data_IF_746667817800
#
_entry.id   IF_746667817800
#
_cell.length_a   1.000
_cell.length_b   1.000
_cell.length_c   1.000
_cell.angle_alpha   90.00
_cell.angle_beta   90.00
_cell.angle_gamma   90.00
#
_symmetry.space_group_name_H-M   'P 1'
#
loop_
_entity.id
_entity.type
_entity.pdbx_description
1 polymer ?
#
# COMPACT_ATOMS: atom_id res chain seq x y z
N UNK A 1 -32.16 -21.18 -11.10
CA UNK A 1 -31.48 -20.86 -9.93
C UNK A 1 -29.62 -20.18 -10.51
N UNK A 2 -30.15 -19.20 -10.89
CA UNK A 2 -28.92 -18.24 -11.76
C UNK A 2 -29.22 -17.13 -11.31
N UNK A 3 -27.65 -16.19 -10.72
CA UNK A 3 -27.62 -14.82 -10.69
C UNK A 3 -26.48 -14.86 -9.38
N UNK A 4 -25.53 -15.35 -9.50
CA UNK A 4 -24.48 -14.74 -8.40
C UNK A 4 -23.11 -14.60 -8.49
N UNK A 5 -22.70 -13.43 -9.56
CA UNK A 5 -21.49 -13.54 -10.30
C UNK A 5 -21.34 -12.18 -10.85
N UNK A 6 -21.39 -11.16 -10.40
CA UNK A 6 -21.22 -9.67 -10.65
C UNK A 6 -20.92 -8.88 -9.66
N UNK A 7 -20.28 -9.35 -8.39
CA UNK A 7 -20.02 -8.21 -7.30
C UNK A 7 -18.73 -7.85 -7.29
N UNK A 8 -17.99 -8.22 -7.84
CA UNK A 8 -16.19 -7.87 -7.64
C UNK A 8 -15.37 -7.21 -8.33
N UNK A 9 -15.90 -6.62 -9.31
CA UNK A 9 -15.60 -5.87 -10.26
C UNK A 9 -16.12 -4.48 -10.44
N UNK A 10 -16.58 -4.06 -9.36
CA UNK A 10 -17.56 -2.29 -9.48
C UNK A 10 -16.73 -2.08 -8.40
N UNK A 11 -15.66 -2.01 -7.39
CA UNK A 11 -15.02 -1.49 -6.39
C UNK A 11 -14.44 -0.43 -7.34
N UNK A 12 -14.08 -0.41 -8.30
CA UNK A 12 -12.46 0.47 -8.47
C UNK A 12 -13.26 1.20 -9.86
N UNK A 13 -14.47 1.27 -10.31
CA UNK A 13 -15.76 2.03 -11.16
C UNK A 13 -16.49 2.21 -10.62
N UNK A 14 -17.08 2.11 -9.27
CA UNK A 14 -18.03 2.90 -8.28
C UNK A 14 -17.50 4.33 -7.70
N UNK A 15 -15.98 4.51 -7.01
CA UNK A 15 -15.98 5.54 -7.05
C UNK A 15 -15.34 6.77 -7.90
N UNK A 16 -15.50 6.57 -8.88
CA UNK A 16 -16.17 7.69 -10.00
C UNK A 16 -17.47 8.54 -9.74
N UNK A 17 -18.68 7.30 -9.98
CA UNK A 17 -20.09 8.09 -10.33
C UNK A 17 -20.44 8.66 -8.83
N UNK A 18 -19.69 7.99 -7.73
CA UNK A 18 -20.60 8.73 -5.90
C UNK A 18 -20.14 10.15 -5.96
N UNK A 19 -18.57 10.52 -6.61
CA UNK A 19 -18.35 11.76 -6.50
C UNK A 19 -18.73 12.85 -6.93
N UNK A 20 -18.95 12.32 -8.38
CA UNK A 20 -19.77 13.24 -9.10
C UNK A 20 -21.87 13.80 -8.90
N UNK A 21 -22.17 12.91 -7.59
CA UNK A 21 -23.88 12.51 -7.29
C UNK A 21 -23.66 13.81 -6.04
N UNK A 22 -22.40 13.69 -5.78
CA UNK A 22 -22.81 14.74 -3.58
C UNK A 22 -22.58 15.81 -4.11
N UNK A 23 -21.91 16.44 -5.24
CA UNK A 23 -21.06 18.17 -5.20
C UNK A 23 -22.10 19.01 -6.00
N UNK A 24 -23.00 19.82 -5.51
CA UNK A 24 -23.37 20.31 -6.26
C UNK A 24 -22.41 21.51 -6.95
N UNK A 25 -22.28 21.40 -7.91
CA UNK A 25 -21.43 23.08 -8.29
C UNK A 25 -20.11 22.90 -8.92
N UNK A 26 -19.15 21.72 -8.50
CA UNK A 26 -17.97 21.37 -8.83
C UNK A 26 -17.75 19.75 -8.83
N UNK A 27 -17.68 19.37 -10.28
CA UNK A 27 -17.17 18.61 -10.60
C UNK A 27 -15.99 17.83 -10.59
N UNK A 28 -15.56 17.51 -9.23
CA UNK A 28 -14.00 16.68 -8.49
C UNK A 28 -13.91 15.82 -9.36
N UNK A 29 -12.74 15.61 -10.19
CA UNK A 29 -12.59 14.25 -11.48
C UNK A 29 -11.29 13.62 -10.03
N UNK A 30 -11.57 12.59 -9.94
CA UNK A 30 -10.30 11.79 -9.21
C UNK A 30 -9.17 11.88 -9.27
N UNK A 31 -8.67 11.57 -10.78
CA UNK A 31 -7.63 12.11 -11.65
C UNK A 31 -7.50 13.37 -13.04
N UNK A 32 -6.79 13.91 -12.94
CA UNK A 32 -6.49 14.82 -13.78
C UNK A 32 -5.19 14.89 -14.24
N UNK A 33 -4.97 15.32 -15.52
CA UNK A 33 -3.93 15.98 -16.20
C UNK A 33 -3.36 17.20 -15.47
N UNK A 34 -2.15 17.02 -15.40
CA UNK A 34 -1.57 18.67 -14.26
C UNK A 34 -1.63 19.64 -15.52
N UNK A 35 -1.66 19.39 -16.28
CA UNK A 35 -2.25 20.76 -18.07
C UNK A 35 -3.53 20.92 -17.94
N UNK A 36 -4.82 20.05 -17.63
CA UNK A 36 -5.84 20.44 -17.27
C UNK A 36 -6.52 20.68 -15.76
N UNK A 37 -5.78 21.21 -14.93
CA UNK A 37 -5.76 21.73 -13.46
C UNK A 37 -6.09 23.29 -13.49
N UNK A 38 -7.12 23.69 -13.34
CA UNK A 38 -7.62 24.79 -13.33
C UNK A 38 -6.23 26.34 -12.58
N UNK A 39 -5.94 27.22 -13.16
CA UNK A 39 -5.45 28.01 -12.99
C UNK A 39 -5.53 28.86 -11.50
N UNK A 40 -6.13 28.46 -11.05
CA UNK A 40 -6.35 28.69 -9.33
C UNK A 40 -5.92 28.22 -8.20
N UNK A 41 -5.38 27.08 -8.86
CA UNK A 41 -4.49 25.98 -8.26
C UNK A 41 -2.91 26.21 -8.25
N UNK A 42 -2.62 26.30 -6.91
CA UNK A 42 -1.24 27.18 -6.54
C UNK A 42 -0.44 25.79 -5.50
N UNK A 43 0.83 25.14 -6.11
CA UNK A 43 1.26 24.22 -5.31
C UNK A 43 1.64 24.58 -3.38
N UNK A 44 1.44 24.11 -2.73
CA UNK A 44 1.44 23.92 -1.39
C UNK A 44 2.11 23.02 -0.60
N UNK A 45 3.29 23.06 0.24
CA UNK A 45 2.90 21.35 1.42
C UNK A 45 2.04 21.31 2.58
N UNK A 46 1.29 20.35 3.01
CA UNK A 46 0.38 20.55 3.51
C UNK A 46 1.51 19.09 4.61
N UNK A 47 1.16 20.02 5.92
CA UNK A 47 1.82 18.92 7.07
C UNK A 47 0.80 18.61 8.08
N UNK A 48 0.61 17.40 8.25
CA UNK A 48 -0.66 16.45 9.03
C UNK A 48 -0.12 16.63 10.63
N UNK A 49 -0.68 16.60 11.53
CA UNK A 49 -0.77 16.42 12.54
C UNK A 49 -0.68 14.56 12.95
N UNK A 50 0.57 13.76 13.26
CA UNK A 50 0.80 12.94 12.77
C UNK A 50 2.01 12.08 12.55
N UNK A 51 2.81 13.40 11.59
CA UNK A 51 4.04 13.15 10.96
C UNK A 51 4.16 12.48 9.71
N UNK A 52 2.68 12.14 9.31
CA UNK A 52 2.36 11.37 7.96
C UNK A 52 2.76 12.25 6.77
N UNK A 53 4.07 12.38 6.25
CA UNK A 53 4.40 13.67 5.20
C UNK A 53 3.22 12.60 4.32
N UNK A 54 2.13 13.70 3.21
CA UNK A 54 1.70 13.86 2.61
C UNK A 54 1.51 12.45 1.68
N UNK A 55 0.70 11.44 2.11
CA UNK A 55 0.62 10.18 1.68
C UNK A 55 1.51 9.37 0.84
N UNK A 56 2.78 9.76 1.09
CA UNK A 56 4.12 8.55 0.82
C UNK A 56 4.51 8.09 2.30
N UNK A 57 4.34 7.19 2.49
CA UNK A 57 5.11 6.42 4.04
C UNK A 57 6.47 6.82 3.95
N UNK A 58 6.90 6.96 5.69
CA UNK A 58 8.12 7.41 5.60
C UNK A 58 9.30 6.71 5.34
N UNK A 59 8.64 5.30 4.80
CA UNK A 59 9.78 4.61 4.00
C UNK A 59 9.74 4.88 2.70
N UNK A 60 9.12 5.56 1.65
CA UNK A 60 9.22 6.14 0.68
C UNK A 60 10.60 7.22 0.54
N UNK A 61 9.92 8.03 1.83
CA UNK A 61 10.86 9.31 1.89
C UNK A 61 12.51 9.17 2.96
N UNK A 62 12.59 7.64 2.97
CA UNK A 62 13.91 7.13 3.79
C UNK A 62 14.24 7.07 2.09
N UNK A 63 14.03 6.13 1.28
CA UNK A 63 14.03 5.44 -0.16
C UNK A 63 15.07 6.69 -0.90
N UNK A 64 13.87 7.58 -1.17
CA UNK A 64 14.80 8.58 -1.85
C UNK A 64 16.13 9.20 -1.65
N UNK A 65 16.34 9.22 -0.04
CA UNK A 65 17.08 10.25 0.94
C UNK A 65 18.63 9.48 0.92
N UNK A 66 17.96 8.09 1.07
CA UNK A 66 19.65 7.20 0.69
C UNK A 66 20.30 7.06 -0.28
N UNK A 67 19.05 7.27 -1.75
CA UNK A 67 19.41 7.27 -2.53
C UNK A 67 19.98 8.58 -3.40
N UNK A 68 19.87 9.66 -2.69
CA UNK A 68 20.27 11.25 -2.56
C UNK A 68 21.59 11.01 -1.89
N UNK A 69 21.95 10.21 -0.57
CA UNK A 69 23.25 10.60 -0.38
C UNK A 69 23.93 9.02 -0.82
N UNK A 70 23.96 8.35 -1.36
CA UNK A 70 24.84 7.81 -2.20
C UNK A 70 25.26 7.98 -3.44
N UNK A 71 25.21 8.98 -4.10
CA UNK A 71 25.45 9.80 -4.97
C UNK A 71 26.19 10.76 -4.56
N UNK A 72 27.20 10.63 -4.68
CA UNK A 72 28.59 11.50 -4.22
C UNK A 72 28.74 12.52 -5.70
N UNK A 73 27.82 13.40 -5.34
CA UNK A 73 28.16 14.41 -6.44
C UNK A 73 26.83 15.74 -7.17
N UNK A 74 26.81 16.26 -8.45
CA UNK A 74 25.94 17.42 -8.49
C UNK A 74 24.55 17.08 -8.46
N UNK A 75 24.07 15.42 -8.70
CA UNK A 75 22.67 14.17 -8.52
C UNK A 75 21.77 15.08 -7.42
N UNK A 76 22.36 15.04 -6.10
CA UNK A 76 22.20 15.52 -4.70
C UNK A 76 21.20 16.29 -5.05
N UNK A 77 20.75 17.49 -5.68
CA UNK A 77 19.96 18.55 -6.13
C UNK A 77 19.17 17.95 -6.85
N UNK A 78 19.06 16.85 -7.46
CA UNK A 78 18.08 16.82 -8.91
C UNK A 78 16.98 15.52 -7.35
N UNK A 79 17.52 14.81 -6.97
CA UNK A 79 16.86 14.13 -5.93
C UNK A 79 16.21 14.93 -5.29
N UNK A 80 16.70 16.06 -4.08
CA UNK A 80 16.02 16.98 -3.49
C UNK A 80 15.16 17.55 -3.94
N UNK A 81 15.48 17.80 -5.22
CA UNK A 81 14.06 18.16 -6.14
C UNK A 81 13.05 17.66 -6.11
N UNK A 82 13.10 16.16 -6.78
CA UNK A 82 12.13 15.34 -7.10
C UNK A 82 11.33 14.99 -5.48
N UNK A 83 12.05 14.84 -4.55
CA UNK A 83 11.28 15.13 -3.20
C UNK A 83 10.52 16.10 -3.13
N UNK A 84 10.68 17.32 -3.35
CA UNK A 84 9.56 18.44 -3.37
C UNK A 84 8.26 18.68 -4.04
N UNK A 85 8.68 17.86 -4.93
CA UNK A 85 8.10 17.92 -6.36
C UNK A 85 6.89 16.98 -5.70
N UNK A 86 7.15 15.91 -5.38
CA UNK A 86 6.35 14.15 -5.14
C UNK A 86 5.64 14.83 -3.62
N UNK A 87 6.14 15.47 -3.07
CA UNK A 87 5.04 16.39 -1.34
C UNK A 87 4.67 17.61 -1.70
N UNK A 88 4.55 17.67 -3.15
CA UNK A 88 3.88 19.16 -3.72
C UNK A 88 1.90 18.59 -3.46
N UNK A 89 1.38 19.64 -2.85
CA UNK A 89 -0.15 19.04 -3.16
C UNK A 89 -0.53 20.51 -3.91
N UNK A 90 -1.29 20.19 -4.72
CA UNK A 90 -1.87 21.55 -5.67
C UNK A 90 -3.22 21.88 -5.03
N UNK A 91 -3.96 22.60 -4.77
CA UNK A 91 -5.23 23.57 -4.02
C UNK A 91 -5.10 24.60 -4.18
N UNK A 92 -6.70 25.17 -4.44
CA UNK A 92 -7.47 26.32 -4.60
C UNK A 92 -7.70 26.70 -3.49
N UNK A 93 -7.75 26.30 -2.01
CA UNK A 93 -8.16 26.52 -1.16
C UNK A 93 -9.65 26.08 -0.59
N UNK A 94 -10.79 25.31 -1.75
CA UNK A 94 -11.65 24.91 -1.52
C UNK A 94 -12.10 23.68 -0.61
N UNK A 95 -12.99 23.28 -0.19
CA UNK A 95 -12.96 22.35 0.73
C UNK A 95 -14.53 21.79 -0.11
N UNK A 96 -14.54 20.34 0.95
CA UNK A 96 -16.13 19.64 0.41
C UNK A 96 -16.57 18.93 1.94
N UNK A 97 -17.75 18.98 1.58
CA UNK A 97 -18.72 18.10 2.78
C UNK A 97 -18.83 16.65 2.19
N UNK A 98 -17.91 15.82 2.98
CA UNK A 98 -18.02 14.40 2.94
C UNK A 98 -18.30 13.82 4.58
N UNK A 99 -19.68 13.07 4.22
CA UNK A 99 -20.16 12.14 5.80
C UNK A 99 -20.44 13.50 6.81
N UNK A 100 -20.57 14.97 6.74
CA UNK A 100 -20.77 15.65 7.82
C UNK A 100 -19.02 15.66 8.08
N UNK A 101 -17.88 15.56 7.64
CA UNK A 101 -17.13 16.25 7.71
C UNK A 101 -16.30 17.64 6.55
N UNK A 102 -15.97 18.72 6.77
CA UNK A 102 -15.16 19.29 5.93
C UNK A 102 -14.06 18.86 5.64
N UNK A 103 -13.68 18.85 4.29
CA UNK A 103 -12.23 18.23 3.60
C UNK A 103 -11.93 18.83 2.71
N UNK A 104 -10.15 19.50 2.78
CA UNK A 104 -9.78 19.96 1.54
C UNK A 104 -9.33 19.40 0.57
N UNK A 105 -9.88 19.77 -0.71
CA UNK A 105 -9.40 19.73 -1.47
C UNK A 105 -8.05 19.77 -2.29
N UNK A 106 -7.33 18.61 -2.35
CA UNK A 106 -6.20 18.86 -2.62
C UNK A 106 -5.07 17.60 -4.13
N UNK A 107 -4.68 17.81 -4.88
CA UNK A 107 -4.22 17.25 -5.75
C UNK A 107 -2.62 17.05 -5.68
N UNK A 108 -2.23 15.57 -5.86
CA UNK A 108 -0.87 15.10 -5.49
C UNK A 108 -0.61 14.27 -6.81
N UNK A 109 0.96 14.69 -7.20
CA UNK A 109 1.19 13.54 -8.08
C UNK A 109 1.26 12.22 -7.90
N UNK A 110 1.16 10.99 -8.38
CA UNK A 110 0.70 9.82 -8.05
C UNK A 110 1.55 9.15 -9.71
N UNK A 111 2.85 8.60 -9.28
CA UNK A 111 3.26 8.05 -10.62
C UNK A 111 2.13 6.73 -10.37
N UNK A 112 1.69 6.38 -11.67
CA UNK A 112 1.08 5.55 -11.44
C UNK A 112 1.98 3.90 -12.30
N UNK A 113 1.96 2.91 -11.21
CA UNK A 113 2.38 1.54 -11.35
C UNK A 113 2.56 1.21 -12.68
N UNK A 114 3.80 0.94 -12.64
CA UNK A 114 4.02 0.04 -14.68
C UNK A 114 4.11 0.89 -15.99
N UNK A 115 4.11 2.15 -15.73
CA UNK A 115 4.79 3.05 -17.11
C UNK A 115 6.40 3.17 -16.82
N UNK A 116 6.68 2.03 -17.49
CA UNK A 116 8.15 1.68 -17.55
C UNK A 116 8.78 2.64 -18.20
N UNK A 117 9.77 3.73 -18.00
CA UNK A 117 10.44 4.89 -18.34
C UNK A 117 11.20 4.18 -19.79
N UNK A 118 11.03 2.78 -19.74
CA UNK A 118 12.31 3.14 -21.48
C UNK A 118 11.08 3.00 -22.28
N UNK A 119 11.57 3.98 -23.18
CA UNK A 119 10.89 4.65 -23.99
C UNK A 119 9.77 5.78 -23.70
N UNK A 120 10.03 6.49 -22.84
CA UNK A 120 9.49 7.86 -22.50
C UNK A 120 10.67 8.94 -23.13
N UNK A 121 10.29 9.43 -24.50
CA UNK A 121 10.86 10.29 -25.39
C UNK A 121 9.87 11.81 -23.93
N UNK A 122 10.67 12.95 -24.47
CA UNK A 122 10.10 13.83 -23.81
C UNK A 122 8.87 13.89 -22.97
N UNK A 123 8.70 13.45 -21.97
CA UNK A 123 7.28 13.78 -21.08
C UNK A 123 6.48 14.94 -20.82
N UNK A 124 5.03 13.93 -21.63
CA UNK A 124 4.57 15.73 -22.19
C UNK A 124 3.94 16.20 -21.18
N UNK A 125 3.12 17.36 -20.47
CA UNK A 125 2.60 17.53 -19.73
C UNK A 125 0.98 16.91 -18.96
N UNK A 126 0.74 16.37 -20.24
CA UNK A 126 -0.41 15.41 -20.48
C UNK A 126 -0.20 14.35 -19.88
N UNK A 127 0.70 13.69 -19.72
CA UNK A 127 0.77 12.06 -19.13
C UNK A 127 0.99 12.50 -17.53
N UNK A 128 1.38 13.91 -17.38
CA UNK A 128 1.80 13.61 -15.74
C UNK A 128 0.31 14.03 -15.18
N UNK A 129 -0.37 13.11 -14.19
CA UNK A 129 -1.99 12.76 -13.84
C UNK A 129 -1.67 12.75 -12.77
N UNK A 130 -2.52 13.53 -11.88
CA UNK A 130 -2.54 14.41 -10.41
C UNK A 130 -3.70 14.12 -10.12
N UNK A 131 -3.66 13.02 -8.64
CA UNK A 131 -4.68 12.27 -8.17
C UNK A 131 -5.26 13.10 -6.97
N UNK A 132 -6.93 13.12 -7.04
CA UNK A 132 -7.17 13.71 -6.06
C UNK A 132 -7.23 13.45 -4.41
N UNK A 133 -6.97 13.93 -3.67
CA UNK A 133 -6.71 14.16 -2.21
C UNK A 133 -6.88 14.87 -1.47
N UNK A 134 -7.86 13.83 -0.63
CA UNK A 134 -9.12 15.23 0.20
C UNK A 134 -8.39 15.11 1.68
N UNK A 135 -8.05 16.00 2.69
CA UNK A 135 -7.44 16.48 3.50
C UNK A 135 -8.49 16.70 4.82
N UNK A 136 -8.64 16.09 5.77
CA UNK A 136 -9.06 16.69 6.95
C UNK A 136 -8.41 17.60 7.38
N UNK A 137 -9.07 19.23 7.57
CA UNK A 137 -8.47 20.32 8.19
C UNK A 137 -8.00 20.27 9.63
N UNK A 138 -8.59 19.73 10.11
CA UNK A 138 -8.59 19.73 11.65
C UNK A 138 -7.13 18.55 12.13
N UNK A 139 -6.74 17.71 11.16
CA UNK A 139 -5.75 16.99 10.79
C UNK A 139 -4.23 18.31 10.21
N UNK A 140 -4.82 18.95 9.88
CA UNK A 140 -3.40 20.16 8.86
C UNK A 140 -2.61 20.95 10.61
N UNK A 141 -1.32 20.59 10.47
CA UNK A 141 -0.82 21.19 11.48
C UNK A 141 0.15 22.29 10.68
N UNK A 142 0.79 22.71 9.37
CA UNK A 142 0.60 23.69 8.95
C UNK A 142 0.26 23.46 7.06
N UNK A 143 0.27 24.60 6.30
CA UNK A 143 0.10 24.60 4.89
C UNK A 143 0.92 25.79 4.59
N UNK A 144 2.01 25.38 3.93
CA UNK A 144 2.93 26.10 2.98
C UNK A 144 3.22 26.30 1.78
N UNK A 145 2.72 27.62 1.72
CA UNK A 145 2.50 27.52 -0.70
C UNK A 145 4.55 27.50 -0.43
N UNK A 146 4.68 27.03 -1.47
CA UNK A 146 6.33 26.61 -2.59
C UNK A 146 6.34 27.75 -3.27
N UNK A 147 7.21 28.42 -3.15
CA UNK A 147 7.34 30.29 -3.86
C UNK A 147 8.29 29.65 -5.21
N UNK A 148 7.96 29.85 -6.15
CA UNK A 148 8.98 29.80 -7.26
C UNK A 148 8.35 28.19 -8.07
N UNK A 149 7.65 27.80 -7.63
CA UNK A 149 7.39 26.79 -8.17
C UNK A 149 5.73 26.84 -8.37
N UNK A 150 5.84 26.88 -10.17
CA UNK A 150 4.61 26.90 -10.98
C UNK A 150 4.35 25.73 -11.86
N UNK A 151 3.08 25.86 -12.39
CA UNK A 151 3.01 24.53 -13.51
C UNK A 151 4.12 24.11 -14.40
N UNK A 152 4.49 25.03 -15.21
CA UNK A 152 5.79 24.69 -16.01
C UNK A 152 7.03 24.49 -15.48
N UNK A 153 7.23 25.20 -14.20
CA UNK A 153 9.10 24.71 -13.41
C UNK A 153 8.46 23.13 -12.81
N UNK A 154 6.78 22.92 -12.77
CA UNK A 154 6.51 21.55 -12.02
C UNK A 154 6.96 20.30 -12.98
N UNK A 155 6.46 20.33 -13.89
CA UNK A 155 6.44 19.85 -14.73
C UNK A 155 7.57 19.35 -16.12
N UNK A 156 8.64 21.01 -16.03
CA UNK A 156 9.83 20.92 -16.54
C UNK A 156 11.08 19.94 -15.13
N UNK A 157 10.79 20.15 -14.37
CA UNK A 157 11.47 19.37 -13.16
C UNK A 157 10.81 17.65 -12.70
N UNK A 158 9.62 17.28 -13.31
CA UNK A 158 9.31 15.69 -13.82
C UNK A 158 9.93 15.40 -14.76
N UNK A 159 10.16 16.26 -15.54
CA UNK A 159 10.88 16.08 -16.83
C UNK A 159 12.28 15.93 -16.98
N UNK A 160 12.84 16.45 -16.47
CA UNK A 160 14.04 16.69 -15.64
C UNK A 160 14.22 15.29 -15.22
N UNK A 161 13.68 14.69 -13.85
CA UNK A 161 14.04 13.94 -13.56
C UNK A 161 13.57 12.28 -14.21
N UNK A 162 12.99 12.75 -15.23
CA UNK A 162 12.48 11.10 -15.76
C UNK A 162 13.79 11.58 -16.95
N UNK A 163 14.33 12.25 -17.39
CA UNK A 163 15.76 12.34 -18.62
C UNK A 163 16.50 11.83 -18.01
N UNK A 164 16.98 12.38 -16.76
CA UNK A 164 18.25 12.68 -16.06
C UNK A 164 18.95 10.75 -15.81
N UNK A 165 18.33 10.11 -16.51
CA UNK A 165 18.80 8.58 -16.60
C UNK A 165 18.61 8.16 -15.22
N UNK A 166 18.16 8.66 -14.22
CA UNK A 166 17.60 7.82 -12.83
C UNK A 166 16.54 6.81 -13.45
N UNK A 167 16.03 6.89 -14.69
CA UNK A 167 15.16 5.82 -15.56
C UNK A 167 15.56 4.74 -15.94
N UNK A 168 16.97 4.12 -15.16
CA UNK A 168 17.12 2.81 -15.29
C UNK A 168 15.93 2.28 -13.65
N UNK A 169 15.00 2.05 -13.93
CA UNK A 169 14.12 1.42 -13.06
C UNK A 169 14.26 1.02 -11.50
N UNK A 170 14.52 2.45 -11.10
CA UNK A 170 14.32 2.21 -9.05
C UNK A 170 13.00 2.32 -9.11
N UNK A 171 12.51 0.85 -9.48
CA UNK A 171 11.54 0.33 -8.48
C UNK A 171 12.31 -0.33 -7.54
N UNK A 172 13.70 -0.16 -7.76
CA UNK A 172 14.43 -0.73 -5.95
C UNK A 172 13.13 -0.39 -4.56
N UNK A 173 12.55 -1.42 -4.60
CA UNK A 173 11.96 -1.32 -3.27
C UNK A 173 12.76 -1.24 -2.30
N UNK A 174 13.27 0.15 -1.33
CA UNK A 174 14.34 0.54 -0.53
C UNK A 174 14.25 -1.70 0.26
N UNK A 175 15.63 -1.83 0.17
CA UNK A 175 15.87 -3.08 0.89
C UNK A 175 15.72 -2.83 2.40
N UNK A 176 15.58 -2.03 2.83
CA UNK A 176 14.98 -1.56 4.11
C UNK A 176 13.36 -1.75 4.15
N UNK A 177 12.25 -1.95 2.99
CA UNK A 177 11.11 -2.15 3.12
C UNK A 177 10.68 -4.11 2.91
N UNK A 178 11.83 -4.46 2.18
CA UNK A 178 11.87 -5.78 2.07
C UNK A 178 12.47 -6.84 3.86
N UNK A 179 12.86 -5.94 4.22
CA UNK A 179 13.79 -6.44 5.08
C UNK A 179 12.52 -6.20 6.60
N UNK A 180 11.73 -5.44 6.30
CA UNK A 180 10.71 -4.58 7.61
C UNK A 180 9.69 -5.94 7.03
N UNK A 181 9.42 -5.76 5.95
CA UNK A 181 8.02 -6.90 5.59
C UNK A 181 8.23 -8.39 5.94
N UNK A 182 9.88 -8.73 5.77
CA UNK A 182 10.11 -9.88 6.54
C UNK A 182 10.06 -9.63 7.66
N UNK A 183 10.60 -8.90 8.61
CA UNK A 183 10.63 -8.77 9.90
C UNK A 183 9.11 -9.04 10.60
N UNK A 184 8.05 -7.97 9.93
CA UNK A 184 6.91 -8.14 10.38
C UNK A 184 6.16 -9.58 9.92
N UNK A 185 6.17 -9.53 9.06
CA UNK A 185 6.05 -11.32 8.55
C UNK A 185 6.71 -12.63 9.65
N UNK A 186 8.17 -12.44 9.65
CA UNK A 186 8.22 -13.35 10.99
C UNK A 186 7.54 -13.38 12.21
N UNK A 187 7.51 -12.04 12.61
CA UNK A 187 7.04 -11.82 13.86
C UNK A 187 5.04 -12.42 13.95
N UNK A 188 4.82 -12.39 12.74
CA UNK A 188 3.19 -13.10 12.22
C UNK A 188 3.43 -14.88 12.76
N UNK A 189 4.54 -15.18 11.79
CA UNK A 189 4.54 -16.46 12.34
C UNK A 189 5.02 -17.13 13.43
N UNK A 190 5.86 -16.63 14.23
CA UNK A 190 5.58 -16.61 15.32
C UNK A 190 4.84 -16.32 16.16
N UNK A 191 4.22 -15.29 16.28
CA UNK A 191 2.90 -15.01 17.13
C UNK A 191 1.77 -16.08 16.71
N UNK A 192 1.76 -16.92 15.53
CA UNK A 192 1.30 -17.90 15.28
C UNK A 192 1.44 -19.41 15.68
N UNK A 193 2.77 -19.89 16.03
CA UNK A 193 3.56 -20.40 16.73
C UNK A 193 3.18 -20.91 18.14
N UNK A 194 3.08 -19.61 18.92
CA UNK A 194 2.78 -19.56 20.32
C UNK A 194 1.15 -19.41 20.15
N UNK A 195 0.33 -19.10 19.26
CA UNK A 195 -1.15 -19.88 19.39
C UNK A 195 -1.31 -21.15 19.09
N UNK A 196 -0.81 -21.68 18.41
CA UNK A 196 -0.23 -22.89 18.55
C UNK A 196 -0.03 -24.09 19.58
N UNK A 197 0.66 -23.52 20.03
CA UNK A 197 1.35 -24.18 21.30
C UNK A 197 0.11 -23.73 22.55
N UNK A 198 -1.16 -23.08 22.69
CA UNK A 198 -2.35 -23.07 23.75
C UNK A 198 -3.05 -23.89 23.23
N UNK A 199 -3.10 -23.79 21.46
CA UNK A 199 -4.42 -24.63 21.36
C UNK A 199 -4.49 -26.06 20.35
N UNK A 200 -3.42 -26.46 21.20
CA UNK A 200 -2.90 -28.09 21.06
C UNK A 200 -2.88 -28.21 19.72
N UNK A 201 -1.58 -27.29 19.14
CA UNK A 201 -1.28 -27.54 17.74
C UNK A 201 -2.13 -27.23 16.10
N UNK A 202 -3.51 -26.88 16.98
CA UNK A 202 -4.34 -26.65 15.67
C UNK A 202 -4.00 -24.77 15.12
N UNK A 203 -4.46 -24.92 13.84
CA UNK A 203 -4.05 -23.04 12.84
C UNK A 203 -5.31 -23.08 13.50
N UNK A 204 -5.52 -21.56 13.40
CA UNK A 204 -6.69 -20.52 13.60
C UNK A 204 -7.92 -21.10 12.76
N UNK A 205 -8.84 -21.53 13.07
CA UNK A 205 -10.19 -21.65 12.00
C UNK A 205 -10.85 -20.67 11.66
N UNK A 206 -10.57 -19.96 11.26
CA UNK A 206 -11.12 -18.84 10.50
C UNK A 206 -11.57 -18.81 9.28
N UNK A 207 -12.46 -18.11 8.85
CA UNK A 207 -12.78 -17.72 7.43
C UNK A 207 -12.17 -16.74 6.58
N UNK A 208 -11.48 -15.73 7.46
CA UNK A 208 -10.61 -14.79 6.44
C UNK A 208 -9.52 -14.03 7.20
N UNK A 209 -8.52 -13.54 6.67
CA UNK A 209 -7.68 -12.62 7.15
C UNK A 209 -7.90 -12.05 8.32
N UNK A 210 -8.65 -10.57 8.16
CA UNK A 210 -9.27 -9.88 9.43
C UNK A 210 -9.80 -11.25 10.68
N UNK A 211 -9.92 -11.60 10.22
CA UNK A 211 -10.26 -12.78 11.75
C UNK A 211 -8.90 -13.60 11.96
N UNK A 212 -8.42 -13.78 11.17
CA UNK A 212 -7.12 -14.57 11.58
C UNK A 212 -6.02 -13.32 12.52
N UNK A 213 -6.15 -12.00 11.87
CA UNK A 213 -5.40 -10.76 12.52
C UNK A 213 -6.25 -10.62 14.17
N UNK A 214 -7.42 -11.33 13.85
CA UNK A 214 -7.94 -10.89 15.47
C UNK A 214 -8.02 -11.79 16.26
N UNK A 215 -7.74 -13.16 16.16
CA UNK A 215 -7.29 -14.29 17.01
C UNK A 215 -5.91 -14.28 17.21
N UNK A 216 -4.87 -14.17 15.81
CA UNK A 216 -3.58 -14.06 16.87
C UNK A 216 -2.98 -12.62 17.11
N UNK A 217 -3.89 -11.39 17.23
CA UNK A 217 -3.39 -9.84 17.64
C UNK A 217 -2.97 -9.93 19.19
N UNK A 218 -3.78 -10.99 20.57
CA UNK A 218 -3.61 -11.00 21.72
C UNK A 218 -1.97 -11.19 21.99
N UNK A 219 -1.13 -12.46 20.70
CA UNK A 219 -0.02 -13.10 21.04
C UNK A 219 1.14 -11.65 20.41
N UNK A 220 0.41 -10.63 19.27
CA UNK A 220 1.41 -9.91 18.74
C UNK A 220 1.41 -8.65 19.20
N UNK A 221 0.52 -7.85 19.70
CA UNK A 221 0.10 -6.78 20.83
C UNK A 221 0.39 -5.44 19.73
N UNK A 222 0.82 -5.54 18.17
CA UNK A 222 1.38 -4.91 17.38
C UNK A 222 0.57 -4.54 16.28
N UNK A 223 -0.28 -4.03 15.39
CA UNK A 223 -1.18 -3.72 14.17
C UNK A 223 -0.44 -3.63 13.22
N UNK A 224 0.58 -3.05 13.27
CA UNK A 224 1.72 -2.84 12.22
C UNK A 224 2.42 -4.02 11.23
N UNK A 225 2.68 -5.06 12.01
CA UNK A 225 2.85 -5.95 11.79
C UNK A 225 2.16 -6.95 10.78
N UNK A 226 0.86 -6.57 11.07
CA UNK A 226 0.25 -7.34 10.10
C UNK A 226 0.50 -6.51 8.34
N UNK A 227 1.13 -5.51 8.29
CA UNK A 227 1.58 -4.71 7.13
C UNK A 227 2.45 -4.86 6.22
N UNK A 228 2.50 -5.21 5.36
CA UNK A 228 3.45 -5.56 4.40
C UNK A 228 3.92 -4.03 3.89
N UNK A 229 5.28 -3.79 3.34
CA UNK A 229 5.52 -2.72 3.04
C UNK A 229 5.35 -3.06 1.26
N UNK A 230 5.15 -4.33 0.57
CA UNK A 230 5.35 -4.25 -0.67
C UNK A 230 4.00 -3.03 -1.33
N UNK A 231 5.26 -2.57 -2.10
CA UNK A 231 4.52 -1.47 -2.97
C UNK A 231 3.68 -1.67 -4.01
N UNK A 232 3.55 -3.19 -4.29
CA UNK A 232 2.49 -3.50 -5.68
C UNK A 232 1.14 -3.96 -4.92
N UNK A 233 1.28 -4.26 -3.17
CA UNK A 233 0.34 -4.71 -2.27
C UNK A 233 -0.72 -4.10 -1.68
N UNK A 234 -1.79 -4.46 -1.08
CA UNK A 234 -2.72 -3.63 -0.56
C UNK A 234 -2.47 -3.11 0.68
N UNK A 235 -1.37 -3.58 1.06
CA UNK A 235 -0.51 -2.85 2.33
C UNK A 235 -0.58 -4.12 3.46
N UNK A 236 -1.57 -5.21 2.91
CA UNK A 236 -1.54 -6.24 4.34
C UNK A 236 -1.38 -8.18 4.02
N UNK A 237 -0.39 -8.63 4.94
CA UNK A 237 -0.74 -9.81 4.36
C UNK A 237 -1.62 -10.62 4.01
N UNK A 238 -1.86 -11.79 3.56
CA UNK A 238 -2.65 -12.91 3.64
C UNK A 238 -2.53 -14.05 4.43
N UNK A 239 -3.55 -14.60 5.09
CA UNK A 239 -3.54 -15.45 5.69
C UNK A 239 -4.04 -16.69 4.62
N UNK A 240 -3.46 -18.33 4.46
CA UNK A 240 -3.73 -19.47 4.16
C UNK A 240 -4.69 -19.57 4.55
N UNK A 241 -6.37 -19.58 4.57
CA UNK A 241 -7.39 -20.04 5.03
C UNK A 241 -7.61 -21.74 4.87
N UNK A 242 -6.99 -22.12 3.82
CA UNK A 242 -6.66 -24.03 3.47
C UNK A 242 -6.14 -24.54 4.62
N UNK A 243 -5.42 -24.21 5.27
CA UNK A 243 -4.36 -24.51 6.63
C UNK A 243 -5.35 -24.14 7.93
N UNK A 244 -6.76 -23.34 7.92
CA UNK A 244 -7.30 -22.82 9.18
C UNK A 244 -7.92 -24.39 9.35
N UNK A 245 -8.27 -24.45 10.93
CA UNK A 245 -8.53 -25.35 11.56
C UNK A 245 -8.07 -26.74 11.09
N UNK A 246 -6.72 -26.74 10.53
CA UNK A 246 -6.00 -28.33 10.91
C UNK A 246 -4.84 -28.05 11.67
N UNK A 247 -4.88 -29.27 12.41
CA UNK A 247 -3.51 -29.82 13.47
C UNK A 247 -2.21 -29.75 12.72
N UNK A 248 -1.57 -29.03 12.75
CA UNK A 248 -0.22 -29.10 12.42
C UNK A 248 0.14 -30.79 12.29
N UNK A 249 0.32 -31.48 13.29
CA UNK A 249 0.42 -32.85 13.05
C UNK A 249 0.04 -33.66 11.48
N UNK A 250 -0.85 -32.95 10.70
CA UNK A 250 -1.92 -33.59 9.87
C UNK A 250 -1.55 -33.33 8.50
N UNK A 251 -0.45 -31.98 8.78
CA UNK A 251 0.21 -31.24 7.08
C UNK A 251 1.84 -31.93 7.41
N UNK A 252 1.63 -33.28 5.94
CA UNK A 252 3.06 -34.23 5.77
C UNK A 252 4.37 -33.23 5.90
N UNK A 253 4.55 -32.16 4.94
CA UNK A 253 5.42 -31.06 5.06
C UNK A 253 5.29 -29.61 5.39
N UNK A 254 5.41 -29.25 6.47
CA UNK A 254 5.06 -27.75 7.56
C UNK A 254 5.94 -26.81 7.04
N UNK A 255 7.44 -27.38 5.80
CA UNK A 255 8.12 -26.57 5.94
C UNK A 255 7.75 -25.80 4.31
N UNK A 256 7.21 -26.41 3.21
CA UNK A 256 6.75 -26.18 2.12
C UNK A 256 4.98 -25.67 1.85
N UNK A 257 3.91 -25.91 3.28
CA UNK A 257 2.87 -25.51 3.32
C UNK A 257 2.78 -24.03 3.57
N UNK A 258 2.54 -23.09 2.64
CA UNK A 258 2.05 -21.46 3.16
C UNK A 258 1.33 -20.93 4.02
N UNK A 259 1.41 -20.41 4.87
CA UNK A 259 0.97 -19.82 6.30
C UNK A 259 0.39 -18.42 6.17
N UNK A 260 1.09 -17.56 5.61
CA UNK A 260 1.37 -16.03 5.45
C UNK A 260 1.85 -15.79 4.23
N UNK A 261 1.38 -14.82 3.55
CA UNK A 261 2.10 -14.54 2.15
C UNK A 261 1.14 -13.06 1.75
N UNK A 262 2.35 -12.50 0.95
CA UNK A 262 2.45 -11.30 0.56
C UNK A 262 1.48 -11.58 -0.81
N UNK A 263 0.14 -10.56 -1.00
CA UNK A 263 -0.86 -11.03 -2.06
C UNK A 263 -0.99 -10.93 -3.50
N UNK A 264 0.48 -9.98 -3.84
CA UNK A 264 1.35 -9.51 -5.08
C UNK A 264 2.35 -9.80 -4.67
N UNK A 265 3.45 -10.07 -6.08
CA UNK A 265 4.34 -9.85 -6.17
C UNK A 265 5.54 -8.32 -5.68
N UNK A 266 6.60 -8.56 -5.11
CA UNK A 266 7.44 -7.41 -5.18
C UNK A 266 7.63 -7.22 -6.64
N UNK A 267 8.67 -6.02 -6.54
CA UNK A 267 8.82 -5.38 -8.21
C UNK A 267 9.96 -6.15 -8.90
N UNK A 268 10.63 -7.31 -7.83
CA UNK A 268 11.40 -8.10 -8.54
C UNK A 268 10.69 -9.49 -8.64
N UNK A 269 9.71 -9.44 -9.02
CA UNK A 269 8.89 -10.67 -9.00
C UNK A 269 8.48 -11.91 -7.86
N UNK A 270 9.40 -11.48 -7.22
CA UNK A 270 9.38 -12.63 -5.34
C UNK A 270 8.15 -12.64 -4.77
N UNK A 271 7.49 -13.35 -4.27
CA UNK A 271 6.57 -13.02 -2.91
C UNK A 271 7.34 -13.39 -1.75
N UNK A 272 7.10 -12.59 -0.72
CA UNK A 272 7.47 -12.76 0.58
C UNK A 272 6.16 -13.89 1.35
N UNK A 273 6.71 -14.97 2.11
CA UNK A 273 6.09 -16.37 2.16
C UNK A 273 6.71 -16.50 3.30
N UNK A 274 5.84 -16.86 4.03
CA UNK A 274 5.77 -17.52 5.65
C UNK A 274 5.60 -19.04 5.62
N UNK A 275 5.71 -20.15 5.78
CA UNK A 275 5.00 -21.48 6.09
C UNK A 275 4.81 -22.23 7.55
N UNK A 276 4.19 -22.74 7.50
CA UNK A 276 3.73 -23.51 8.55
C UNK A 276 4.84 -23.97 9.98
N UNK A 277 5.86 -23.83 9.70
CA UNK A 277 6.72 -23.92 10.81
C UNK A 277 7.25 -22.66 11.29
N UNK A 278 7.05 -21.25 10.60
CA UNK A 278 7.35 -20.24 11.01
C UNK A 278 8.76 -19.54 10.31
N UNK A 279 9.15 -20.27 9.29
CA UNK A 279 10.50 -19.86 8.64
C UNK A 279 9.52 -18.92 7.34
N UNK A 280 10.46 -17.85 6.65
CA UNK A 280 10.05 -16.65 5.89
C UNK A 280 11.33 -16.71 4.42
N UNK A 281 10.93 -16.82 3.85
CA UNK A 281 11.73 -16.52 2.63
C UNK A 281 10.69 -15.64 1.24
N UNK A 282 11.46 -15.29 0.20
CA UNK A 282 11.19 -14.68 -0.74
C UNK A 282 11.20 -15.77 -1.66
N UNK A 283 10.18 -16.16 -2.18
CA UNK A 283 9.97 -16.88 -3.49
C UNK A 283 9.76 -16.59 -4.69
N UNK A 284 10.73 -17.19 -5.68
CA UNK A 284 9.81 -16.48 -7.51
C UNK A 284 8.95 -16.81 -7.27
N UNK A 285 8.70 -16.32 -8.71
CA UNK A 285 7.42 -16.90 -9.57
C UNK A 285 7.13 -18.20 -9.53
N UNK A 286 7.97 -19.11 -10.11
CA UNK A 286 8.12 -20.42 -10.63
C UNK A 286 7.39 -21.23 -9.35
N UNK A 287 8.15 -21.27 -8.11
CA UNK A 287 8.12 -21.52 -6.97
C UNK A 287 6.52 -21.20 -6.11
N UNK A 288 5.89 -19.85 -6.35
CA UNK A 288 4.75 -18.63 -6.02
C UNK A 288 3.69 -20.27 -6.78
N UNK A 289 3.75 -20.43 -8.50
CA UNK A 289 2.66 -21.13 -8.80
C UNK A 289 2.82 -22.55 -8.00
N UNK A 290 3.51 -23.16 -8.35
CA UNK A 290 3.76 -24.41 -7.44
C UNK A 290 3.06 -24.17 -6.08
N UNK A 291 3.69 -23.10 -4.81
CA UNK A 291 2.99 -23.03 -3.52
C UNK A 291 1.28 -22.89 -4.04
N UNK A 292 0.93 -22.18 -4.82
CA UNK A 292 -0.52 -21.63 -4.98
C UNK A 292 -1.33 -23.63 -5.09
N UNK A 293 -0.72 -24.24 -5.85
CA UNK A 293 -1.34 -25.76 -5.99
C UNK A 293 -1.40 -26.41 -3.87
N UNK A 294 -0.50 -26.63 -3.75
CA UNK A 294 -0.59 -27.36 -1.78
C UNK A 294 -1.34 -26.51 -1.02
N UNK A 295 -1.83 -25.14 -1.26
CA UNK A 295 -2.22 -23.93 -0.25
C UNK A 295 -3.57 -24.33 -0.13
N UNK A 296 -4.27 -25.26 -1.03
CA UNK A 296 -6.01 -25.65 -0.51
C UNK A 296 -5.81 -27.60 -0.38
N UNK A 297 -5.15 -27.84 1.10
CA UNK A 297 -5.29 -29.46 0.83
C UNK A 297 -6.61 -29.89 1.30
N UNK A 298 -6.71 -30.88 1.32
CA UNK A 298 -8.37 -31.64 1.10
C UNK A 298 -7.55 -32.21 2.71
N UNK A 299 -7.84 -32.00 3.65
CA UNK A 299 -7.05 -32.40 5.32
C UNK A 299 -8.11 -32.28 6.13
N UNK A 300 -8.47 -33.46 6.95
CA UNK A 300 -9.47 -33.43 7.71
C UNK A 300 -9.18 -32.11 8.90
N UNK A 301 -10.34 -31.55 9.26
CA UNK A 301 -10.44 -30.14 10.23
C UNK A 301 -10.96 -30.85 11.45
N UNK A 302 -9.68 -30.26 12.85
CA UNK A 302 -9.68 -30.86 13.75
C UNK A 302 -10.95 -30.20 14.92
N UNK A 303 -11.34 -28.94 14.54
CA UNK A 303 -11.79 -27.87 15.55
C UNK A 303 -13.02 -27.69 14.91
N UNK A 304 -13.93 -26.45 15.90
CA UNK A 304 -15.01 -25.39 15.34
C UNK A 304 -14.57 -23.98 15.43
N UNK A 305 -14.87 -23.55 14.17
CA UNK A 305 -14.60 -22.27 13.52
C UNK A 305 -14.78 -21.12 14.81
N UNK A 306 -13.85 -20.94 15.07
CA UNK A 306 -13.83 -19.58 15.55
C UNK A 306 -14.50 -18.40 15.35
N UNK A 307 -15.28 -18.59 16.48
CA UNK A 307 -16.29 -17.16 16.34
C UNK A 307 -15.57 -16.00 16.51
N UNK A 308 -14.75 -15.09 16.12
CA UNK A 308 -14.11 -13.91 16.52
C UNK A 308 -15.19 -13.12 17.95
N UNK A 309 -14.55 -12.98 18.77
CA UNK A 309 -15.25 -12.38 19.82
C UNK A 309 -15.70 -11.06 18.71
N UNK A 310 -16.84 -10.22 19.00
CA UNK A 310 -17.26 -8.90 18.12
C UNK A 310 -16.27 -8.00 17.97
N UNK A 311 -15.48 -7.51 17.29
CA UNK A 311 -14.08 -6.84 17.08
C UNK A 311 -15.52 -5.43 18.05
N UNK A 312 -14.44 -4.69 18.24
CA UNK A 312 -15.47 -3.01 19.26
C UNK A 312 -15.30 -2.86 17.84
N UNK A 313 -16.56 -2.34 17.29
CA UNK A 313 -17.50 -1.58 16.45
C UNK A 313 -15.71 -0.52 16.25
N UNK A 314 -15.51 -0.28 14.79
CA UNK A 314 -14.04 0.47 14.64
C UNK A 314 -14.08 2.07 15.29
N UNK A 315 -13.53 2.42 16.24
CA UNK A 315 -14.20 3.24 17.29
C UNK A 315 -13.08 3.36 18.30
N UNK A 316 -11.86 2.32 18.93
CA UNK A 316 -10.93 2.89 19.58
C UNK A 316 -9.67 3.12 18.71
N UNK A 317 -9.49 4.24 18.32
CA UNK A 317 -8.21 4.49 17.38
C UNK A 317 -7.19 5.02 19.02
#
# INVERSE_FOLDING_TARGET
MTRWLALSALLFAVVPAALAQNFPGTELKASVPISQLPDDYYPVKVKELGGEMNGMSMASIMTLAMMGAMTDGEDSTAVATAYQLISTSWTNGSTVKLYGQELLVTYVYAPTPGTTTEGMGEMKPESLVMTLRLVNPANISSIEAVPGLDRASFVKALGELANSGGGQGVSAVPASAKTTSMSNIKQLGTATMIYLADYDDEFPYVESTPYFQSVVYPYCKNREIFRTLNPNGPGDFRYNVGVAGLNATVIEDITEMPLLYDPKPWPDGTYLVCFCDSHCEFVDAEKWEYLKTIMRPKLPRSGKPVIPPLLPPDGMR
#
